data_IF_268130319957
#
_entry.id   IF_268130319957
#
_cell.length_a   1.000
_cell.length_b   1.000
_cell.length_c   1.000
_cell.angle_alpha   90.00
_cell.angle_beta   90.00
_cell.angle_gamma   90.00
#
_symmetry.space_group_name_H-M   'P 1'
#
loop_
_entity.id
_entity.type
_entity.pdbx_description
1 polymer ?
#
# COMPACT_ATOMS: atom_id res chain seq x y z
N UNK A 1 56.90 -47.88 67.07
CA UNK A 1 55.67 -48.17 67.13
C UNK A 1 55.31 -46.60 67.33
N UNK A 2 54.98 -45.34 68.11
CA UNK A 2 54.61 -44.69 67.78
C UNK A 2 54.31 -43.37 66.79
N UNK A 3 56.19 -43.57 66.09
CA UNK A 3 56.01 -42.93 64.91
C UNK A 3 55.01 -43.56 63.15
N UNK A 4 55.09 -44.74 63.76
CA UNK A 4 54.46 -45.33 62.21
C UNK A 4 52.49 -44.98 62.68
N UNK A 5 52.62 -45.08 63.68
CA UNK A 5 51.20 -44.68 64.20
C UNK A 5 50.81 -43.21 63.88
N UNK A 6 51.67 -42.15 64.32
CA UNK A 6 51.40 -41.20 63.86
C UNK A 6 51.57 -40.89 62.45
N UNK A 7 52.44 -41.68 61.42
CA UNK A 7 52.20 -41.59 59.89
C UNK A 7 51.07 -42.15 59.75
N UNK A 8 50.76 -43.11 60.12
CA UNK A 8 49.59 -43.73 59.71
C UNK A 8 48.63 -42.40 59.77
N UNK A 9 47.90 -41.61 60.72
CA UNK A 9 47.06 -40.78 61.18
C UNK A 9 47.11 -39.65 60.10
N UNK A 10 48.33 -39.57 60.09
CA UNK A 10 48.87 -37.97 59.16
C UNK A 10 48.52 -38.23 57.92
N UNK A 11 48.70 -39.71 56.89
CA UNK A 11 48.31 -40.01 55.76
C UNK A 11 47.08 -40.18 55.90
N UNK A 12 45.85 -40.60 56.64
CA UNK A 12 44.30 -40.46 57.07
C UNK A 12 43.78 -38.91 56.99
N UNK A 13 44.65 -38.42 57.54
CA UNK A 13 44.09 -36.85 57.71
C UNK A 13 44.66 -36.19 56.38
N UNK A 14 44.89 -36.26 55.73
CA UNK A 14 45.42 -35.66 54.27
C UNK A 14 44.59 -36.32 53.30
N UNK A 15 44.28 -37.59 53.24
CA UNK A 15 43.40 -38.28 52.08
C UNK A 15 41.86 -37.27 52.80
N UNK A 16 41.43 -37.15 54.12
CA UNK A 16 40.15 -36.96 54.55
C UNK A 16 40.27 -35.08 53.75
N UNK A 17 41.23 -34.19 53.94
CA UNK A 17 41.39 -32.89 53.40
C UNK A 17 41.17 -33.06 52.14
N UNK A 18 41.83 -33.81 51.03
CA UNK A 18 41.75 -34.01 50.07
C UNK A 18 40.26 -34.10 49.27
N UNK A 19 39.78 -34.95 50.45
CA UNK A 19 38.57 -35.49 50.01
C UNK A 19 37.37 -34.32 50.27
N UNK A 20 37.78 -33.85 51.50
CA UNK A 20 36.76 -32.48 51.46
C UNK A 20 37.04 -31.35 50.32
N UNK A 21 38.41 -31.00 50.36
CA UNK A 21 38.87 -30.24 48.61
C UNK A 21 37.75 -30.15 47.62
N UNK A 22 37.83 -31.60 47.51
CA UNK A 22 37.47 -32.16 46.07
C UNK A 22 35.42 -31.81 45.91
N UNK A 23 35.06 -32.15 46.71
CA UNK A 23 34.01 -31.51 47.47
C UNK A 23 33.29 -30.64 47.71
N UNK A 24 33.88 -29.71 47.94
CA UNK A 24 33.97 -27.69 48.16
C UNK A 24 34.24 -27.48 46.80
N UNK A 25 35.30 -27.67 45.82
CA UNK A 25 35.46 -27.00 44.60
C UNK A 25 34.17 -27.89 43.85
N UNK A 26 34.18 -29.15 43.99
CA UNK A 26 32.67 -29.45 43.06
C UNK A 26 31.27 -29.02 43.38
N UNK A 27 31.12 -28.48 44.67
CA UNK A 27 29.88 -27.39 45.29
C UNK A 27 30.21 -26.39 44.47
N UNK A 28 31.64 -25.48 44.39
CA UNK A 28 31.31 -24.39 44.05
C UNK A 28 31.28 -24.27 42.34
N UNK A 29 31.39 -24.93 41.87
CA UNK A 29 31.61 -25.20 40.72
C UNK A 29 30.06 -25.81 40.14
N UNK A 30 29.52 -26.60 41.07
CA UNK A 30 27.53 -26.66 40.90
C UNK A 30 27.04 -25.25 40.54
N UNK A 31 27.34 -24.12 42.13
CA UNK A 31 26.67 -22.96 41.86
C UNK A 31 27.28 -21.91 41.03
N UNK A 32 28.35 -22.54 40.22
CA UNK A 32 28.68 -21.02 39.78
C UNK A 32 28.16 -21.86 38.14
N UNK A 33 27.53 -22.85 37.55
CA UNK A 33 26.61 -23.13 36.36
C UNK A 33 25.23 -23.12 36.76
N UNK A 34 24.70 -22.80 38.23
CA UNK A 34 23.33 -22.39 38.13
C UNK A 34 23.45 -20.90 38.17
N UNK A 35 24.83 -20.22 38.25
CA UNK A 35 24.75 -18.77 38.18
C UNK A 35 24.88 -18.58 36.70
N UNK A 36 25.63 -19.32 35.84
CA UNK A 36 25.82 -18.76 34.33
C UNK A 36 24.53 -19.31 33.74
N UNK A 37 23.72 -20.39 34.08
CA UNK A 37 22.63 -20.60 33.66
C UNK A 37 21.74 -19.52 33.49
N UNK A 38 21.34 -19.00 35.05
CA UNK A 38 20.42 -17.92 35.39
C UNK A 38 20.85 -16.49 34.74
N UNK A 39 21.73 -16.35 34.39
CA UNK A 39 22.51 -15.09 33.65
C UNK A 39 21.86 -15.32 32.20
N UNK A 40 22.09 -16.06 31.91
CA UNK A 40 21.98 -17.14 30.52
C UNK A 40 20.29 -16.89 29.97
N UNK A 41 19.60 -17.79 30.75
CA UNK A 41 18.04 -16.63 30.50
C UNK A 41 17.91 -15.64 30.59
N UNK A 42 18.58 -14.78 31.69
CA UNK A 42 17.91 -13.49 31.67
C UNK A 42 18.36 -12.53 30.14
N UNK A 43 19.66 -12.92 29.88
CA UNK A 43 20.27 -12.81 28.54
C UNK A 43 19.12 -13.14 27.62
N UNK A 44 18.57 -14.12 27.31
CA UNK A 44 18.34 -14.84 26.15
C UNK A 44 16.81 -13.95 26.23
N UNK A 45 15.71 -13.57 27.57
CA UNK A 45 14.77 -12.66 27.93
C UNK A 45 14.63 -11.66 27.71
N UNK A 46 16.02 -11.05 27.67
CA UNK A 46 16.20 -9.45 27.03
C UNK A 46 17.15 -9.30 26.47
N UNK A 47 17.23 -9.90 24.75
CA UNK A 47 18.56 -9.97 23.85
C UNK A 47 18.64 -8.89 23.45
N UNK A 48 17.91 -7.92 23.89
CA UNK A 48 18.50 -6.49 23.25
C UNK A 48 17.03 -5.28 23.43
N UNK A 49 17.15 -4.03 23.19
CA UNK A 49 16.21 -3.18 23.00
C UNK A 49 15.24 -3.05 21.69
N UNK A 50 14.93 -4.64 21.32
CA UNK A 50 14.24 -4.70 20.68
C UNK A 50 12.52 -3.97 19.93
N UNK A 51 11.85 -3.85 21.08
CA UNK A 51 10.89 -2.82 21.22
C UNK A 51 11.00 -1.51 20.63
N UNK A 52 11.77 -1.44 21.68
CA UNK A 52 12.56 0.28 21.76
C UNK A 52 13.23 0.45 20.53
N UNK A 53 13.99 -0.50 19.83
CA UNK A 53 14.57 0.10 18.57
C UNK A 53 13.67 -0.16 17.41
N UNK A 54 12.71 -0.95 17.93
CA UNK A 54 11.33 -0.32 16.62
C UNK A 54 10.48 0.83 16.70
N UNK A 55 10.69 1.24 18.09
CA UNK A 55 10.36 2.39 18.34
C UNK A 55 10.70 3.62 18.12
N UNK A 56 12.29 3.29 17.82
CA UNK A 56 13.14 4.63 17.32
C UNK A 56 12.85 4.30 15.84
N UNK A 57 13.16 3.30 15.27
CA UNK A 57 12.92 3.03 13.89
C UNK A 57 11.39 3.73 13.33
N UNK A 58 10.39 3.90 14.08
CA UNK A 58 9.46 4.43 13.96
C UNK A 58 9.43 5.90 14.36
N UNK A 59 9.75 6.33 14.78
CA UNK A 59 10.23 8.00 15.36
C UNK A 59 11.33 8.34 13.90
N UNK A 60 12.03 7.50 13.44
CA UNK A 60 12.86 8.05 12.44
C UNK A 60 12.70 7.84 11.11
N UNK A 61 11.04 7.00 11.07
CA UNK A 61 10.18 6.87 10.10
C UNK A 61 9.29 8.12 9.47
N UNK A 62 9.00 8.37 11.10
CA UNK A 62 8.22 9.69 11.27
C UNK A 62 8.80 11.03 10.84
N UNK A 63 9.83 11.31 11.84
CA UNK A 63 10.81 12.59 11.50
C UNK A 63 10.92 12.88 10.00
N UNK A 64 12.29 11.81 9.48
CA UNK A 64 13.21 12.23 8.33
C UNK A 64 12.53 11.63 7.27
N UNK A 65 11.44 11.55 7.10
CA UNK A 65 10.55 11.28 5.52
C UNK A 65 9.27 11.97 5.70
N UNK A 66 9.63 13.14 6.67
CA UNK A 66 8.10 14.09 6.34
C UNK A 66 8.11 14.73 5.27
N UNK A 67 6.86 14.98 4.90
CA UNK A 67 7.17 15.96 3.41
C UNK A 67 6.40 17.12 3.60
N UNK A 68 7.42 18.40 3.00
CA UNK A 68 7.23 19.59 3.28
C UNK A 68 5.78 20.04 2.20
N UNK A 69 5.43 21.11 2.44
CA UNK A 69 4.30 21.53 1.95
C UNK A 69 4.69 22.07 0.41
N UNK A 70 4.17 21.32 -0.92
CA UNK A 70 4.56 22.24 -1.69
C UNK A 70 4.53 24.01 -1.83
N UNK A 71 5.85 24.58 -2.37
CA UNK A 71 6.24 25.90 -2.70
C UNK A 71 4.91 26.77 -3.27
N UNK A 72 4.21 25.56 -4.57
CA UNK A 72 3.17 26.53 -5.33
C UNK A 72 1.78 26.43 -4.80
N UNK A 73 1.57 25.58 -3.72
CA UNK A 73 0.35 25.82 -2.83
C UNK A 73 0.02 26.92 -2.44
N UNK A 74 0.45 27.90 -1.69
CA UNK A 74 0.27 29.50 -1.19
C UNK A 74 -0.16 30.03 -2.47
N UNK A 75 0.12 30.30 -3.93
CA UNK A 75 0.21 30.73 -4.74
C UNK A 75 -1.05 30.36 -5.46
N UNK A 76 -1.20 28.68 -5.57
CA UNK A 76 -2.84 28.09 -5.86
C UNK A 76 -3.72 28.58 -5.68
N UNK A 77 -3.84 28.80 -4.00
CA UNK A 77 -5.03 28.97 -3.19
C UNK A 77 -5.39 30.44 -3.40
N UNK A 78 -4.56 31.40 -3.73
CA UNK A 78 -4.16 32.94 -3.77
C UNK A 78 -5.53 32.98 -5.47
N UNK A 79 -4.45 32.19 -6.36
CA UNK A 79 -5.34 32.23 -7.65
C UNK A 79 -6.62 31.72 -7.74
N UNK A 80 -7.04 30.61 -7.24
CA UNK A 80 -8.53 30.38 -6.66
C UNK A 80 -9.17 30.83 -6.48
N UNK A 81 -8.63 31.72 -5.43
CA UNK A 81 -9.80 32.95 -4.70
C UNK A 81 -9.69 33.99 -5.42
N UNK A 82 -9.05 34.59 -6.60
CA UNK A 82 -9.36 35.31 -7.49
C UNK A 82 -9.63 35.08 -8.87
N UNK A 83 -10.38 33.87 -9.23
CA UNK A 83 -10.76 33.04 -9.72
C UNK A 83 -12.21 32.88 -9.62
N UNK A 84 -12.35 32.51 -8.79
CA UNK A 84 -14.12 32.61 -7.72
C UNK A 84 -14.37 33.63 -7.11
N UNK A 85 -13.47 34.79 -7.42
CA UNK A 85 -13.95 36.30 -7.37
C UNK A 85 -14.47 36.70 -8.65
N UNK A 86 -13.67 36.70 -9.76
CA UNK A 86 -13.83 37.29 -10.85
C UNK A 86 -15.05 36.31 -11.43
N UNK A 87 -15.36 34.89 -11.05
CA UNK A 87 -16.54 34.05 -11.53
C UNK A 87 -17.88 34.86 -10.92
N UNK A 88 -17.59 35.02 -9.66
CA UNK A 88 -18.67 35.90 -8.62
C UNK A 88 -19.17 36.90 -9.51
N UNK A 89 -18.52 37.72 -9.69
CA UNK A 89 -18.48 39.65 -10.17
C UNK A 89 -18.98 39.16 -12.07
N UNK A 90 -19.10 37.74 -12.43
CA UNK A 90 -19.39 37.74 -13.93
C UNK A 90 -20.80 37.43 -13.67
N UNK A 91 -21.56 36.14 -12.33
CA UNK A 91 -22.37 36.06 -12.04
C UNK A 91 -23.67 37.58 -11.29
N UNK A 92 -23.06 38.29 -11.11
CA UNK A 92 -23.64 39.25 -10.75
C UNK A 92 -23.86 40.51 -11.61
N UNK A 93 -23.62 39.82 -12.47
CA UNK A 93 -23.22 40.91 -14.00
C UNK A 93 -25.00 41.51 -14.41
N UNK A 94 -25.03 42.83 -14.45
CA UNK A 94 -26.56 42.88 -14.35
C UNK A 94 -26.64 43.59 -15.91
N UNK A 95 -25.30 44.09 -16.85
CA UNK A 95 -26.01 44.45 -18.17
C UNK A 95 -24.85 44.05 -18.76
N UNK A 96 -25.25 44.26 -20.53
CA UNK A 96 -24.34 43.79 -21.30
C UNK A 96 -23.12 44.86 -21.86
N UNK A 97 -23.19 45.89 -21.66
CA UNK A 97 -22.05 46.45 -21.40
C UNK A 97 -20.89 46.10 -20.99
N UNK A 98 -20.77 45.67 -19.42
CA UNK A 98 -19.77 45.37 -18.51
C UNK A 98 -19.27 43.94 -18.80
N UNK A 99 -20.14 43.05 -20.12
CA UNK A 99 -20.20 41.64 -19.78
C UNK A 99 -18.52 41.61 -20.53
N UNK A 100 -18.48 42.36 -21.48
CA UNK A 100 -16.47 42.03 -22.29
C UNK A 100 -15.73 42.00 -21.55
N UNK A 101 -15.60 43.10 -20.40
CA UNK A 101 -14.28 43.26 -19.57
C UNK A 101 -14.23 42.52 -18.42
N UNK A 102 -15.51 41.82 -17.75
CA UNK A 102 -15.38 40.61 -16.89
C UNK A 102 -15.23 39.65 -17.71
N UNK A 103 -15.23 39.31 -18.91
CA UNK A 103 -15.04 37.94 -19.63
C UNK A 103 -13.72 38.20 -19.28
N UNK A 104 -12.69 38.77 -20.10
CA UNK A 104 -11.38 39.25 -20.21
C UNK A 104 -10.12 38.79 -19.13
N UNK A 105 -11.33 39.93 -17.81
CA UNK A 105 -10.82 39.83 -16.80
C UNK A 105 -10.30 38.30 -16.11
N UNK A 106 -11.82 37.18 -15.99
CA UNK A 106 -12.17 36.38 -15.82
C UNK A 106 -10.81 35.43 -16.75
N UNK A 107 -10.73 35.21 -18.20
CA UNK A 107 -10.39 34.67 -19.12
C UNK A 107 -8.56 34.89 -18.39
N UNK A 108 -8.33 35.97 -18.10
CA UNK A 108 -6.73 36.56 -17.37
C UNK A 108 -7.02 35.74 -16.23
N UNK A 109 -7.33 35.86 -15.18
CA UNK A 109 -7.01 35.26 -13.99
C UNK A 109 -7.05 33.51 -13.95
N UNK A 110 -7.87 32.67 -15.05
CA UNK A 110 -8.15 31.30 -15.63
C UNK A 110 -6.57 31.57 -15.99
N UNK A 111 -5.76 32.05 -16.86
CA UNK A 111 -4.78 31.42 -17.17
C UNK A 111 -3.60 31.70 -16.20
N UNK A 112 -4.05 32.61 -15.22
CA UNK A 112 -3.02 32.38 -13.95
C UNK A 112 -3.14 31.10 -13.45
N UNK A 113 -4.54 30.95 -13.04
CA UNK A 113 -4.41 29.57 -12.61
C UNK A 113 -4.36 28.70 -13.32
N UNK A 114 -4.60 28.23 -14.39
CA UNK A 114 -4.11 27.18 -15.12
C UNK A 114 -2.35 27.01 -14.86
N UNK A 115 -1.75 27.63 -15.07
CA UNK A 115 -0.42 28.01 -15.06
C UNK A 115 0.69 27.73 -13.66
N UNK A 116 -0.34 28.36 -12.85
CA UNK A 116 -0.42 27.83 -10.97
C UNK A 116 -0.53 26.13 -10.62
N UNK A 117 -1.68 25.67 -11.04
CA UNK A 117 -2.34 24.51 -11.14
C UNK A 117 -1.16 23.86 -11.52
N UNK A 118 -0.66 24.18 -12.84
CA UNK A 118 0.05 23.46 -13.41
C UNK A 118 1.78 23.33 -12.63
N UNK A 119 2.10 24.19 -12.25
CA UNK A 119 3.36 24.38 -11.12
C UNK A 119 3.11 23.47 -10.08
N UNK A 120 2.12 23.09 -9.94
CA UNK A 120 1.72 22.43 -8.38
C UNK A 120 1.22 21.10 -8.59
N UNK A 121 0.66 20.81 -9.94
CA UNK A 121 1.11 19.19 -10.08
C UNK A 121 2.34 18.75 -10.45
N UNK A 122 3.07 19.52 -10.87
CA UNK A 122 4.74 19.07 -11.01
C UNK A 122 4.81 18.91 -9.75
N UNK A 123 5.22 19.64 -8.89
CA UNK A 123 5.72 19.64 -7.35
C UNK A 123 5.16 18.38 -6.94
N UNK A 124 4.05 18.35 -6.68
CA UNK A 124 2.83 17.73 -6.35
C UNK A 124 3.37 16.26 -6.55
N UNK A 125 3.72 15.76 -8.18
CA UNK A 125 4.00 14.45 -8.83
C UNK A 125 5.73 13.56 -8.00
N UNK A 126 6.01 14.66 -7.73
CA UNK A 126 7.10 14.24 -7.02
C UNK A 126 7.47 14.18 -5.44
N UNK A 127 6.34 14.44 -4.99
CA UNK A 127 5.87 14.10 -3.76
C UNK A 127 5.83 12.84 -3.60
N UNK A 128 5.96 11.36 -2.63
CA UNK A 128 5.59 10.18 -2.46
C UNK A 128 4.53 10.20 -0.95
N UNK A 129 3.27 11.13 -1.86
CA UNK A 129 2.63 10.95 -0.67
C UNK A 129 1.54 9.69 -0.79
N UNK A 130 1.22 9.03 -1.58
CA UNK A 130 0.33 7.46 -1.13
C UNK A 130 1.35 6.58 -0.41
N UNK A 131 2.92 6.53 -1.15
CA UNK A 131 3.93 5.79 -0.16
C UNK A 131 3.86 6.09 0.93
N UNK A 132 4.32 7.53 1.60
CA UNK A 132 4.19 7.96 3.00
C UNK A 132 3.31 7.63 3.17
N UNK A 133 1.92 7.69 2.99
CA UNK A 133 1.15 7.73 3.75
C UNK A 133 0.59 6.01 4.33
N UNK A 134 0.94 4.97 3.40
CA UNK A 134 0.68 3.57 3.10
C UNK A 134 1.62 3.14 4.38
N UNK A 135 3.11 3.72 4.54
CA UNK A 135 4.00 3.77 5.86
C UNK A 135 3.48 4.17 6.85
N UNK A 136 2.97 5.35 6.69
CA UNK A 136 2.99 5.78 8.31
C UNK A 136 1.44 4.48 8.65
N UNK A 137 0.22 4.39 8.04
CA UNK A 137 -0.13 3.27 8.71
C UNK A 137 0.26 2.14 9.31
N UNK A 138 1.06 1.74 8.23
CA UNK A 138 1.90 0.41 8.25
C UNK A 138 2.03 0.73 10.00
N UNK A 139 3.48 1.79 9.96
CA UNK A 139 4.08 1.81 11.47
C UNK A 139 2.87 2.25 12.47
N UNK A 140 1.89 2.68 12.07
CA UNK A 140 0.64 2.94 13.15
C UNK A 140 0.38 1.47 13.90
N UNK A 141 -0.41 1.30 12.44
CA UNK A 141 -0.74 -0.80 13.04
C UNK A 141 0.50 -1.45 13.85
N UNK A 142 1.54 -1.08 13.05
CA UNK A 142 2.63 -1.87 14.04
C UNK A 142 2.97 -1.66 15.26
N UNK A 143 2.84 -0.12 15.42
CA UNK A 143 2.54 0.18 17.10
C UNK A 143 1.49 0.32 17.90
N UNK A 144 0.44 0.08 17.23
CA UNK A 144 -0.82 -0.41 17.96
C UNK A 144 -0.73 -1.94 18.16
N UNK A 145 -0.50 -2.69 17.62
CA UNK A 145 0.10 -4.08 18.15
C UNK A 145 0.91 -4.15 19.35
N UNK A 146 2.14 -3.31 19.26
CA UNK A 146 2.89 -3.92 20.39
C UNK A 146 2.41 -3.07 21.43
N UNK A 147 2.12 -1.95 21.25
CA UNK A 147 1.87 -0.82 22.38
C UNK A 147 0.27 -0.74 23.40
N UNK A 148 -0.25 -0.96 22.20
CA UNK A 148 -1.93 -0.72 22.46
C UNK A 148 -2.47 0.22 21.87
N UNK A 149 -3.88 0.67 21.58
CA UNK A 149 -3.94 1.66 20.66
C UNK A 149 -3.85 3.09 21.82
N UNK A 150 -2.92 4.59 21.05
CA UNK A 150 -3.17 6.08 21.38
C UNK A 150 -4.02 6.31 22.23
N UNK A 151 -3.61 6.66 23.69
CA UNK A 151 -4.58 7.62 24.57
C UNK A 151 -4.77 8.92 23.81
N UNK A 152 -5.25 8.90 23.19
CA UNK A 152 -5.26 10.87 22.46
C UNK A 152 -5.26 11.89 23.74
N UNK A 153 -5.58 11.24 25.02
CA UNK A 153 -5.89 12.50 26.31
C UNK A 153 -4.76 12.97 26.77
N UNK A 154 -4.02 13.88 26.80
CA UNK A 154 -3.16 15.05 26.92
C UNK A 154 -2.26 15.57 25.63
N UNK A 155 -1.89 16.74 26.02
CA UNK A 155 -1.03 17.09 25.23
C UNK A 155 0.35 16.64 25.73
N UNK A 156 0.87 15.59 24.98
CA UNK A 156 2.31 15.18 24.89
C UNK A 156 3.52 16.02 23.94
N UNK A 157 3.61 17.20 24.99
CA UNK A 157 4.49 18.40 25.12
C UNK A 157 5.71 17.98 23.63
N UNK A 158 6.29 18.98 22.70
CA UNK A 158 7.32 18.71 22.16
C UNK A 158 8.76 17.99 22.35
N UNK A 159 8.84 17.86 23.83
CA UNK A 159 10.63 17.47 24.43
C UNK A 159 10.50 16.02 24.12
N UNK A 160 8.95 15.56 24.05
CA UNK A 160 9.19 13.48 24.33
C UNK A 160 9.88 12.50 23.68
N UNK A 161 10.10 13.01 22.23
CA UNK A 161 11.05 12.01 21.83
C UNK A 161 12.51 12.44 22.09
N UNK A 162 12.64 13.64 22.56
CA UNK A 162 14.57 13.84 23.12
C UNK A 162 14.79 12.73 24.46
N UNK A 163 13.25 13.26 25.25
CA UNK A 163 13.27 12.92 26.95
C UNK A 163 13.78 10.69 26.66
N UNK A 164 12.80 10.59 26.00
CA UNK A 164 13.02 8.97 24.87
C UNK A 164 14.45 8.49 25.08
N UNK A 165 14.90 8.95 23.75
CA UNK A 165 16.25 9.24 23.37
C UNK A 165 17.39 9.23 24.45
N UNK A 166 17.10 9.80 25.35
CA UNK A 166 18.23 9.92 26.15
C UNK A 166 17.79 8.82 27.64
N UNK A 167 16.79 8.35 27.72
CA UNK A 167 16.48 7.31 28.57
C UNK A 167 16.82 5.86 28.09
N UNK A 168 16.62 5.87 26.39
CA UNK A 168 17.36 4.70 25.70
C UNK A 168 18.89 4.98 25.63
N UNK A 169 19.23 5.85 25.64
CA UNK A 169 20.83 5.77 25.81
C UNK A 169 22.01 5.25 26.96
N UNK A 170 21.31 6.30 27.96
CA UNK A 170 21.50 5.86 29.48
C UNK A 170 21.09 4.48 30.10
N UNK A 171 20.14 3.64 29.27
CA UNK A 171 19.46 2.40 29.65
C UNK A 171 20.65 1.01 29.01
N UNK A 172 20.94 1.71 27.85
CA UNK A 172 22.19 0.93 26.80
C UNK A 172 23.27 0.93 27.09
N UNK A 173 23.64 1.84 27.76
CA UNK A 173 24.99 2.32 28.83
C UNK A 173 25.42 1.33 29.93
N UNK A 174 24.09 1.35 30.58
CA UNK A 174 23.93 0.44 32.01
C UNK A 174 24.14 -1.06 31.72
N UNK A 175 23.37 -1.46 30.69
CA UNK A 175 23.44 -3.44 29.96
C UNK A 175 24.81 -3.23 29.82
N UNK A 176 25.17 -2.18 28.62
CA UNK A 176 26.68 -3.10 28.26
C UNK A 176 27.58 -2.94 29.06
N UNK A 177 27.44 -2.06 30.13
CA UNK A 177 28.71 -2.40 31.39
C UNK A 177 28.80 -3.81 32.08
N UNK A 178 27.30 -3.90 32.08
CA UNK A 178 27.03 -5.19 32.79
C UNK A 178 27.50 -6.18 32.18
N UNK A 179 27.17 -6.24 30.87
CA UNK A 179 27.67 -7.61 30.03
C UNK A 179 29.15 -7.67 29.84
N UNK A 180 29.66 -6.28 29.20
CA UNK A 180 31.21 -6.54 29.53
C UNK A 180 31.99 -6.98 30.60
N UNK A 181 31.77 -6.36 32.26
CA UNK A 181 32.20 -7.16 33.29
C UNK A 181 31.74 -8.33 33.24
N UNK A 182 30.50 -9.24 32.97
CA UNK A 182 30.84 -10.18 33.22
C UNK A 182 31.14 -11.17 31.99
N UNK A 183 31.14 -11.08 30.98
CA UNK A 183 32.11 -11.48 29.55
C UNK A 183 33.73 -11.79 30.18
N UNK A 184 34.40 -10.46 30.74
CA UNK A 184 35.80 -10.27 31.45
C UNK A 184 36.00 -11.59 31.97
N UNK A 185 35.31 -11.44 32.76
CA UNK A 185 34.94 -12.47 34.37
C UNK A 185 34.95 -14.15 33.42
N UNK A 186 34.05 -14.24 32.93
CA UNK A 186 33.91 -16.06 32.13
C UNK A 186 35.27 -16.07 31.36
N UNK A 187 35.94 -14.83 30.29
CA UNK A 187 37.00 -15.09 29.97
C UNK A 187 37.95 -15.99 30.72
N UNK A 188 38.38 -14.95 31.73
CA UNK A 188 39.27 -15.47 32.60
C UNK A 188 39.45 -16.77 33.26
N UNK A 189 37.95 -17.07 33.23
CA UNK A 189 37.52 -18.81 33.62
C UNK A 189 37.90 -19.56 32.71
N UNK A 190 37.58 -19.36 31.23
CA UNK A 190 37.71 -20.00 30.18
C UNK A 190 39.29 -20.39 30.13
N UNK A 191 39.69 -19.31 30.15
CA UNK A 191 41.28 -18.96 29.91
C UNK A 191 42.25 -19.95 30.61
N UNK A 192 41.71 -19.85 32.29
CA UNK A 192 42.50 -20.80 33.36
C UNK A 192 41.89 -22.08 32.98
N UNK A 193 40.84 -22.73 33.04
CA UNK A 193 40.19 -23.94 32.55
C UNK A 193 41.11 -24.73 30.95
N UNK A 194 41.35 -23.90 30.10
CA UNK A 194 42.01 -24.30 28.67
C UNK A 194 43.71 -24.61 29.22
N UNK A 195 44.24 -23.72 29.98
CA UNK A 195 45.26 -24.01 30.47
C UNK A 195 45.60 -25.20 31.23
N UNK A 196 44.07 -25.91 31.96
CA UNK A 196 43.97 -27.01 32.49
C UNK A 196 43.60 -28.18 31.78
N UNK A 197 43.29 -27.94 30.44
CA UNK A 197 42.84 -28.47 29.47
C UNK A 197 43.92 -29.21 28.13
N UNK A 198 45.08 -28.57 28.13
CA UNK A 198 46.40 -29.16 27.46
C UNK A 198 46.50 -30.50 27.48
N UNK A 199 45.56 -31.09 27.40
CA UNK A 199 45.48 -32.49 26.86
C UNK A 199 44.10 -32.87 25.84
N UNK A 200 44.26 -32.72 24.80
CA UNK A 200 43.47 -33.64 23.49
C UNK A 200 42.52 -32.48 22.66
N UNK A 201 42.49 -32.75 21.38
CA UNK A 201 42.63 -31.91 20.22
C UNK A 201 41.06 -31.87 19.37
N UNK A 202 40.48 -30.74 18.87
CA UNK A 202 39.40 -30.78 17.63
C UNK A 202 39.18 -29.52 17.11
N UNK A 203 40.13 -29.55 15.79
CA UNK A 203 39.84 -27.94 15.29
C UNK A 203 39.35 -28.43 13.75
N UNK A 204 39.65 -29.64 12.81
CA UNK A 204 39.74 -29.79 11.53
C UNK A 204 38.06 -30.46 11.18
N UNK A 205 37.05 -30.70 11.96
CA UNK A 205 35.86 -31.04 11.71
C UNK A 205 35.08 -29.92 11.56
N UNK A 206 35.09 -28.57 12.29
CA UNK A 206 34.52 -27.32 12.34
C UNK A 206 34.70 -26.87 11.25
N UNK A 207 35.62 -26.52 10.50
CA UNK A 207 36.01 -25.99 8.66
C UNK A 207 35.12 -26.42 7.76
N UNK A 208 34.89 -27.56 7.59
CA UNK A 208 34.14 -28.34 6.16
C UNK A 208 32.82 -28.06 6.31
N UNK A 209 32.47 -28.24 7.49
CA UNK A 209 30.57 -27.72 7.90
C UNK A 209 30.42 -26.57 7.98
N UNK A 210 31.70 -25.29 7.78
CA UNK A 210 31.17 -24.31 7.57
C UNK A 210 31.19 -23.91 6.31
N UNK A 211 32.02 -24.38 5.35
CA UNK A 211 32.27 -24.01 4.15
C UNK A 211 31.12 -24.38 3.39
N UNK A 212 31.02 -25.67 3.36
CA UNK A 212 29.25 -26.61 2.86
C UNK A 212 27.95 -25.74 3.03
N UNK A 213 28.01 -24.78 4.69
CA UNK A 213 26.45 -24.30 4.79
C UNK A 213 26.50 -23.13 3.75
N UNK A 214 27.93 -22.52 4.05
CA UNK A 214 27.91 -20.96 3.09
C UNK A 214 27.51 -21.19 1.37
N UNK A 215 27.74 -22.30 1.05
CA UNK A 215 27.56 -22.71 -0.40
C UNK A 215 26.37 -22.62 -0.90
N UNK A 216 25.43 -23.45 0.44
CA UNK A 216 23.99 -23.55 0.30
C UNK A 216 23.49 -22.37 0.27
N UNK A 217 23.73 -21.68 1.54
CA UNK A 217 23.26 -20.34 1.48
C UNK A 217 22.36 -19.34 0.32
N UNK A 218 24.41 -19.14 -0.22
CA UNK A 218 23.92 -18.38 -1.72
C UNK A 218 23.44 -19.34 -2.60
N UNK A 219 23.28 -20.21 -3.29
CA UNK A 219 22.54 -20.99 -4.10
C UNK A 219 20.69 -20.51 -3.63
N UNK A 220 20.85 -20.51 -2.46
CA UNK A 220 19.09 -20.15 -1.98
C UNK A 220 18.26 -18.94 -2.26
N UNK A 221 19.52 -17.68 -1.64
CA UNK A 221 19.58 -16.71 -2.48
C UNK A 221 19.14 -15.89 -3.71
N UNK A 222 20.11 -16.68 -4.21
CA UNK A 222 19.85 -16.62 -5.90
C UNK A 222 18.95 -17.00 -6.73
N UNK A 223 17.90 -17.89 -6.23
CA UNK A 223 16.69 -18.34 -6.94
C UNK A 223 15.91 -17.66 -6.39
N UNK A 224 16.15 -16.86 -5.33
CA UNK A 224 14.67 -16.25 -4.86
C UNK A 224 14.32 -14.89 -5.52
N UNK A 225 16.08 -14.61 -6.08
CA UNK A 225 15.93 -13.42 -6.79
C UNK A 225 15.29 -13.45 -8.32
N UNK A 226 15.72 -14.73 -8.88
CA UNK A 226 15.14 -15.08 -10.13
C UNK A 226 13.92 -14.97 -10.05
N UNK A 227 12.99 -15.48 -9.12
CA UNK A 227 11.58 -15.72 -9.20
C UNK A 227 11.14 -14.63 -9.39
N UNK A 228 11.39 -13.40 -8.67
CA UNK A 228 10.96 -12.22 -8.03
C UNK A 228 10.54 -11.10 -9.66
N UNK A 229 12.26 -11.44 -10.55
CA UNK A 229 12.52 -10.72 -11.41
C UNK A 229 11.23 -11.47 -12.44
N UNK A 230 11.34 -12.67 -12.12
CA UNK A 230 10.16 -13.06 -13.78
C UNK A 230 8.56 -13.00 -13.30
N UNK A 231 8.29 -12.87 -11.89
CA UNK A 231 7.09 -11.99 -11.16
C UNK A 231 6.89 -10.68 -12.26
N UNK A 232 7.75 -9.95 -11.95
CA UNK A 232 7.80 -8.37 -12.16
C UNK A 232 7.47 -8.34 -14.00
N UNK A 233 8.04 -9.10 -14.48
CA UNK A 233 8.43 -9.37 -15.80
C UNK A 233 6.95 -9.62 -16.58
N UNK A 234 6.39 -10.22 -15.75
CA UNK A 234 4.52 -10.88 -16.36
C UNK A 234 3.95 -9.99 -16.34
N UNK A 235 4.00 -9.49 -15.33
CA UNK A 235 3.01 -8.05 -14.39
C UNK A 235 3.57 -7.04 -15.45
N UNK A 236 4.30 -6.58 -15.86
CA UNK A 236 4.29 -5.44 -16.75
C UNK A 236 4.31 -5.74 -18.38
N UNK A 237 4.29 -6.97 -18.79
CA UNK A 237 3.99 -7.48 -19.75
C UNK A 237 2.39 -7.13 -20.05
N UNK A 238 1.83 -7.50 -19.17
CA UNK A 238 0.03 -7.69 -18.79
C UNK A 238 -0.13 -6.11 -18.77
N UNK A 239 0.16 -5.43 -18.02
CA UNK A 239 0.21 -3.24 -18.12
C UNK A 239 0.38 -2.88 -19.40
N UNK A 240 1.53 -3.67 -19.85
CA UNK A 240 1.55 -3.04 -21.45
C UNK A 240 0.45 -3.72 -22.24
N UNK A 241 0.19 -4.72 -22.04
CA UNK A 241 -1.07 -5.04 -23.43
C UNK A 241 -2.48 -3.89 -23.15
N UNK A 242 -2.53 -3.80 -21.71
CA UNK A 242 -3.94 -3.04 -21.45
C UNK A 242 -3.44 -1.49 -21.69
N UNK A 243 -2.54 -0.97 -21.98
CA UNK A 243 -1.92 0.47 -22.22
C UNK A 243 -2.07 0.72 -24.12
N UNK A 244 -1.14 -0.55 -24.22
CA UNK A 244 -1.54 -0.28 -25.67
C UNK A 244 -2.85 -0.47 -26.53
N UNK A 245 -3.96 -0.78 -26.00
CA UNK A 245 -5.08 -0.97 -26.31
C UNK A 245 -6.00 0.45 -26.48
N UNK A 246 -5.51 1.73 -25.40
CA UNK A 246 -6.15 2.61 -25.97
C UNK A 246 -5.53 3.97 -26.05
N UNK A 247 -3.97 3.62 -26.53
CA UNK A 247 -2.98 4.34 -27.31
C UNK A 247 -3.72 4.92 -28.84
N UNK A 248 -4.36 3.70 -29.42
CA UNK A 248 -4.48 4.00 -30.79
C UNK A 248 -6.09 4.34 -30.81
N UNK A 249 -7.05 4.46 -30.33
CA UNK A 249 -8.58 4.44 -29.80
C UNK A 249 -9.15 5.82 -29.62
N UNK A 250 -9.31 7.10 -29.76
CA UNK A 250 -10.06 7.72 -28.95
C UNK A 250 -11.70 7.50 -28.98
N UNK A 251 -12.21 7.26 -27.88
CA UNK A 251 -13.57 7.04 -27.95
C UNK A 251 -14.39 8.11 -28.89
N UNK A 252 -15.09 7.70 -30.21
CA UNK A 252 -15.97 8.66 -30.55
C UNK A 252 -17.03 8.13 -30.68
N UNK A 253 -17.91 8.80 -30.53
CA UNK A 253 -19.73 8.34 -30.18
C UNK A 253 -20.50 7.70 -31.63
N UNK A 254 -19.70 7.43 -32.01
CA UNK A 254 -20.05 7.11 -33.85
C UNK A 254 -20.73 5.80 -34.04
N UNK A 255 -20.63 4.92 -32.88
CA UNK A 255 -20.98 3.85 -32.69
C UNK A 255 -22.49 4.10 -31.99
N UNK A 256 -22.65 4.61 -31.28
CA UNK A 256 -23.67 4.93 -30.42
C UNK A 256 -24.60 6.16 -31.32
N UNK A 257 -24.24 6.94 -32.56
CA UNK A 257 -24.97 7.23 -33.44
C UNK A 257 -25.53 6.41 -34.40
N UNK A 258 -24.59 5.50 -34.48
CA UNK A 258 -24.84 4.32 -35.54
C UNK A 258 -26.03 3.30 -34.91
N UNK A 259 -25.81 2.83 -34.19
CA UNK A 259 -27.19 2.65 -32.95
C UNK A 259 -28.68 3.43 -33.49
N UNK A 260 -28.54 4.67 -32.60
CA UNK A 260 -29.66 5.75 -32.69
C UNK A 260 -30.19 5.70 -33.98
N UNK A 261 -29.68 5.78 -35.17
CA UNK A 261 -30.06 5.76 -36.57
C UNK A 261 -30.55 4.91 -36.77
N UNK A 262 -30.13 3.45 -36.37
CA UNK A 262 -31.26 2.01 -36.72
C UNK A 262 -31.95 2.41 -35.87
N UNK A 263 -32.49 2.56 -34.45
CA UNK A 263 -33.60 2.41 -33.58
C UNK A 263 -34.79 3.83 -34.68
N UNK A 264 -34.20 4.59 -35.52
CA UNK A 264 -35.07 5.62 -35.78
C UNK A 264 -35.32 4.60 -37.23
N UNK A 265 -34.85 4.00 -37.89
CA UNK A 265 -35.21 3.42 -39.44
C UNK A 265 -35.68 2.41 -38.55
N UNK A 266 -35.68 1.49 -37.65
CA UNK A 266 -36.55 0.39 -37.23
C UNK A 266 -38.19 0.96 -36.75
N UNK A 267 -37.91 2.24 -36.01
CA UNK A 267 -39.18 2.96 -35.41
C UNK A 267 -40.18 3.13 -36.66
N UNK A 268 -39.53 3.71 -37.39
CA UNK A 268 -40.02 4.02 -39.13
C UNK A 268 -41.15 2.97 -39.98
N UNK A 269 -40.09 2.25 -39.95
CA UNK A 269 -40.47 0.47 -40.74
C UNK A 269 -41.55 -0.07 -39.62
N UNK A 270 -41.49 -0.09 -38.47
CA UNK A 270 -42.45 -0.77 -37.40
C UNK A 270 -44.07 -0.06 -38.41
N UNK A 271 -43.62 1.55 -37.98
CA UNK A 271 -45.24 2.36 -38.11
C UNK A 271 -45.71 1.96 -39.22
N UNK A 272 -44.82 1.58 -40.53
CA UNK A 272 -45.40 1.68 -42.03
C UNK A 272 -46.08 0.36 -41.87
N UNK A 273 -45.21 -0.69 -41.23
CA UNK A 273 -45.61 -2.14 -41.58
C UNK A 273 -47.12 -2.46 -40.62
N UNK A 274 -47.40 -1.55 -39.68
CA UNK A 274 -48.73 -1.66 -39.01
C UNK A 274 -50.01 -0.62 -39.73
N UNK A 275 -49.50 0.05 -40.00
CA UNK A 275 -50.54 0.77 -41.45
C UNK A 275 -50.60 -0.43 -42.77
N UNK A 276 -49.71 -0.90 -43.14
CA UNK A 276 -50.16 -2.13 -43.90
C UNK A 276 -51.08 -3.15 -43.54
N UNK A 277 -50.75 -3.78 -42.15
CA UNK A 277 -51.67 -4.71 -41.31
C UNK A 277 -52.69 -4.10 -41.28
N UNK A 278 -53.04 -2.87 -40.97
CA UNK A 278 -54.18 -1.91 -40.56
C UNK A 278 -55.16 -2.30 -41.95
N UNK A 279 -54.42 -2.02 -43.73
CA UNK A 279 -55.25 -1.42 -45.23
C UNK A 279 -55.53 -2.82 -45.04
N UNK A 280 -54.88 -3.91 -44.79
CA UNK A 280 -55.19 -5.44 -44.87
C UNK A 280 -56.53 -5.78 -44.38
N UNK A 281 -56.43 -5.28 -43.15
CA UNK A 281 -57.41 -5.66 -42.30
C UNK A 281 -59.11 -4.98 -42.44
N UNK A 282 -58.77 -4.12 -42.94
CA UNK A 282 -60.13 -3.11 -43.70
C UNK A 282 -60.59 -3.27 -45.23
N UNK A 283 -60.01 -4.58 -45.89
CA UNK A 283 -59.86 -5.23 -47.18
C UNK A 283 -61.27 -5.68 -47.53
N UNK A 284 -61.78 -5.81 -48.54
CA UNK A 284 -63.60 -6.31 -48.85
C UNK A 284 -62.86 -7.54 -49.01
N UNK A 285 -61.62 -8.01 -49.72
CA UNK A 285 -60.92 -9.46 -50.07
C UNK A 285 -60.17 -9.65 -49.13
N UNK A 286 -60.51 -10.32 -47.54
CA UNK A 286 -59.64 -10.76 -46.92
C UNK A 286 -58.79 -11.91 -46.91
N UNK A 287 -57.48 -11.67 -46.83
CA UNK A 287 -56.38 -12.97 -46.91
C UNK A 287 -55.87 -12.96 -45.73
N UNK A 288 -56.26 -13.84 -44.99
CA UNK A 288 -55.87 -14.71 -43.43
C UNK A 288 -53.95 -14.92 -43.76
N UNK A 289 -53.87 -15.40 -44.46
CA UNK A 289 -52.39 -15.92 -44.83
C UNK A 289 -51.52 -14.41 -44.66
N UNK A 290 -51.74 -13.08 -46.09
CA UNK A 290 -50.73 -12.34 -45.86
C UNK A 290 -50.83 -11.38 -44.68
N UNK A 291 -52.11 -11.02 -43.96
CA UNK A 291 -52.19 -10.15 -42.36
C UNK A 291 -51.25 -11.34 -41.48
N UNK A 292 -51.07 -12.66 -41.34
CA UNK A 292 -50.49 -13.55 -40.46
C UNK A 292 -49.09 -13.13 -40.77
N UNK A 293 -48.51 -13.17 -42.34
CA UNK A 293 -47.22 -13.14 -42.56
C UNK A 293 -47.13 -11.42 -42.09
N UNK A 294 -47.54 -10.89 -42.28
CA UNK A 294 -47.75 -8.74 -41.80
C UNK A 294 -47.36 -9.22 -40.06
N UNK A 295 -48.12 -9.46 -39.63
CA UNK A 295 -47.94 -9.97 -38.14
C UNK A 295 -46.85 -10.50 -37.52
N UNK A 296 -45.89 -11.60 -38.18
CA UNK A 296 -45.04 -11.82 -38.00
C UNK A 296 -43.99 -11.27 -38.19
N UNK A 297 -43.52 -10.33 -39.45
CA UNK A 297 -43.03 -9.03 -39.75
C UNK A 297 -42.40 -8.01 -38.83
N UNK A 298 -44.24 -7.82 -38.20
CA UNK A 298 -43.73 -6.74 -37.25
C UNK A 298 -43.57 -7.16 -35.94
N UNK A 299 -43.52 -8.79 -35.19
CA UNK A 299 -43.14 -9.41 -34.43
C UNK A 299 -41.45 -9.21 -34.46
N UNK A 300 -40.67 -9.39 -35.41
CA UNK A 300 -39.42 -9.75 -35.98
C UNK A 300 -38.71 -8.26 -36.02
N UNK A 301 -39.24 -7.35 -36.76
CA UNK A 301 -39.01 -5.63 -35.98
C UNK A 301 -39.07 -5.56 -34.72
N UNK A 302 -39.83 -5.45 -34.33
CA UNK A 302 -40.20 -5.49 -32.34
C UNK A 302 -38.78 -6.34 -31.57
N UNK A 303 -38.62 -7.36 -31.86
CA UNK A 303 -37.39 -8.16 -31.50
C UNK A 303 -36.15 -7.54 -31.38
N UNK A 304 -35.80 -6.83 -32.99
CA UNK A 304 -34.82 -6.49 -33.57
C UNK A 304 -34.80 -4.98 -33.03
N UNK A 305 -35.28 -4.34 -32.75
CA UNK A 305 -36.14 -3.23 -31.55
C UNK A 305 -35.40 -2.90 -30.28
N UNK A 306 -35.79 -3.60 -30.17
CA UNK A 306 -35.48 -4.29 -28.49
C UNK A 306 -34.03 -4.46 -28.01
N UNK A 307 -33.41 -5.20 -28.70
CA UNK A 307 -31.75 -5.73 -29.02
C UNK A 307 -31.27 -4.74 -29.07
N UNK A 308 -31.79 -3.84 -30.31
CA UNK A 308 -30.87 -2.49 -30.60
C UNK A 308 -31.20 -1.41 -29.22
N UNK A 309 -32.06 -1.02 -28.62
CA UNK A 309 -32.72 -0.52 -27.52
C UNK A 309 -31.43 -0.94 -26.64
N UNK A 310 -31.49 -2.35 -25.82
CA UNK A 310 -30.10 -2.66 -25.52
C UNK A 310 -28.99 -2.28 -25.68
N UNK A 311 -28.53 -2.31 -26.98
CA UNK A 311 -27.32 -1.96 -27.27
C UNK A 311 -26.78 -0.54 -27.21
N UNK A 312 -27.98 -0.05 -27.38
CA UNK A 312 -27.80 1.97 -27.39
C UNK A 312 -27.24 1.66 -25.93
N UNK A 313 -28.14 1.12 -24.80
CA UNK A 313 -28.19 1.32 -23.45
C UNK A 313 -26.59 0.73 -22.72
N UNK A 314 -25.79 -0.28 -23.39
CA UNK A 314 -24.49 -0.68 -23.74
C UNK A 314 -23.43 0.52 -23.90
N UNK A 315 -23.66 1.29 -24.55
CA UNK A 315 -22.83 2.01 -25.60
C UNK A 315 -23.29 3.37 -24.65
N UNK A 316 -24.42 3.67 -23.66
CA UNK A 316 -24.22 5.02 -22.91
C UNK A 316 -23.37 4.49 -22.13
N UNK A 317 -23.52 3.28 -21.37
CA UNK A 317 -23.14 2.65 -20.37
C UNK A 317 -21.30 2.86 -20.19
N UNK A 318 -20.61 2.47 -21.38
CA UNK A 318 -19.47 2.66 -22.32
C UNK A 318 -19.01 4.02 -22.12
N UNK A 319 -20.09 5.24 -22.69
CA UNK A 319 -19.74 6.60 -22.83
C UNK A 319 -19.33 7.16 -21.42
N UNK A 320 -20.27 6.50 -20.65
CA UNK A 320 -20.68 7.31 -19.57
C UNK A 320 -19.62 6.92 -18.38
N UNK A 321 -18.84 5.64 -18.33
CA UNK A 321 -17.78 5.07 -17.43
C UNK A 321 -16.83 5.33 -18.15
N UNK A 322 -16.49 6.21 -19.49
CA UNK A 322 -15.43 6.63 -19.91
C UNK A 322 -15.10 8.65 -20.04
N UNK A 323 -16.90 8.75 -19.57
CA UNK A 323 -17.11 10.29 -18.97
C UNK A 323 -16.49 10.63 -17.89
N UNK A 324 -17.00 10.25 -16.74
CA UNK A 324 -16.64 10.05 -15.50
C UNK A 324 -15.58 9.15 -14.96
N UNK A 325 -14.50 8.80 -16.03
CA UNK A 325 -13.14 8.27 -16.16
C UNK A 325 -12.14 9.64 -16.39
N UNK A 326 -11.88 9.04 -17.83
CA UNK A 326 -10.73 9.64 -18.44
C UNK A 326 -11.01 10.57 -19.51
N UNK A 327 -12.20 10.57 -20.01
CA UNK A 327 -12.79 12.17 -20.77
C UNK A 327 -14.17 12.87 -20.72
N UNK A 328 -13.83 13.78 -19.11
CA UNK A 328 -15.27 14.74 -18.93
C UNK A 328 -15.80 15.10 -19.87
N UNK A 329 -14.93 15.43 -20.69
CA UNK A 329 -15.64 16.44 -21.64
C UNK A 329 -16.50 15.68 -23.04
N UNK A 330 -16.67 14.84 -23.00
CA UNK A 330 -17.20 14.10 -23.56
C UNK A 330 -18.95 14.46 -24.25
N UNK A 331 -19.72 15.00 -22.86
CA UNK A 331 -20.92 15.39 -23.00
C UNK A 331 -20.95 16.90 -23.38
N UNK A 332 -19.81 17.91 -23.21
CA UNK A 332 -20.09 19.37 -24.14
C UNK A 332 -19.69 19.03 -25.52
N UNK A 333 -18.20 18.00 -25.70
CA UNK A 333 -18.09 17.58 -27.10
C UNK A 333 -18.96 17.18 -27.99
N UNK A 334 -20.20 16.61 -27.28
CA UNK A 334 -20.87 16.16 -28.34
C UNK A 334 -22.66 16.08 -27.54
N UNK A 335 -23.11 17.43 -27.38
CA UNK A 335 -23.99 17.92 -26.83
C UNK A 335 -25.49 17.56 -27.67
N UNK A 336 -25.36 16.85 -28.66
CA UNK A 336 -26.00 16.01 -29.61
C UNK A 336 -26.53 14.48 -29.05
N UNK A 337 -25.56 13.86 -28.64
CA UNK A 337 -25.34 12.74 -28.01
C UNK A 337 -25.86 12.83 -26.63
N UNK A 338 -26.62 13.66 -25.73
CA UNK A 338 -27.19 13.40 -24.33
C UNK A 338 -26.68 12.74 -23.26
N UNK A 339 -25.39 12.27 -23.25
CA UNK A 339 -24.77 11.60 -22.63
C UNK A 339 -25.09 12.12 -20.83
N UNK A 340 -25.32 13.81 -20.98
CA UNK A 340 -25.18 14.25 -19.34
C UNK A 340 -26.70 13.80 -18.66
N UNK A 341 -27.86 13.79 -19.67
CA UNK A 341 -29.21 13.84 -19.34
C UNK A 341 -29.00 12.08 -18.96
N UNK A 342 -28.54 11.14 -19.88
CA UNK A 342 -28.48 9.39 -19.33
C UNK A 342 -28.14 9.35 -17.49
N UNK A 343 -26.24 9.95 -17.58
CA UNK A 343 -25.99 9.94 -16.65
C UNK A 343 -26.65 10.46 -15.35
N UNK A 344 -27.64 11.48 -14.95
CA UNK A 344 -28.16 11.93 -14.07
C UNK A 344 -29.67 11.46 -14.18
N UNK A 345 -29.97 10.64 -14.75
CA UNK A 345 -31.49 9.48 -14.50
C UNK A 345 -31.13 8.21 -14.10
N UNK A 346 -29.55 7.92 -14.28
CA UNK A 346 -29.23 6.93 -13.85
C UNK A 346 -29.05 6.86 -11.96
N UNK A 347 -28.10 7.86 -11.44
CA UNK A 347 -27.98 8.64 -10.69
C UNK A 347 -29.37 8.64 -9.31
N UNK A 348 -30.66 8.94 -10.28
CA UNK A 348 -32.05 8.97 -9.56
C UNK A 348 -32.18 7.33 -9.49
N UNK A 349 -32.28 6.71 -9.76
CA UNK A 349 -32.90 5.26 -9.01
C UNK A 349 -31.56 4.46 -7.78
N UNK A 350 -31.55 5.15 -6.78
CA UNK A 350 -32.77 3.68 -5.94
C UNK A 350 -33.68 3.95 -5.16
N UNK A 351 -34.89 3.61 -5.30
CA UNK A 351 -35.89 3.05 -4.06
C UNK A 351 -36.93 2.23 -4.90
#
# INVERSE_FOLDING_TARGET
MVVQAMRGQLKKKEKQVDKLLDSAVAERFCRLAERVDSLRGLRERNPGNTDSDSLTESINVVINNSISAPVAMEKLESAWRDYSLAQEKLKACPTKEQLGDLIDNRNKVRGVLAATVESFLQEAKCLPVRQRMDKLKEVSSSLTAVFGPASMEGDVGEQAFEQYYQWRTQRSRLTSSVRDGTDKALKALCTWSENVGKEQNNHETKVVSNAFHKVMQHIQSEQSLLSDIMEKYLLNTKFKGEMLQWQNASPTPDSLFSVKKRIRSLRAQLRWRQVEEASLEEAEDFDLTEILKKKEEIAEIRNTLFQEIGQERKEYMKLSALAEGCCPELPLLYPEADIHSHMVRHNRSPD
#
